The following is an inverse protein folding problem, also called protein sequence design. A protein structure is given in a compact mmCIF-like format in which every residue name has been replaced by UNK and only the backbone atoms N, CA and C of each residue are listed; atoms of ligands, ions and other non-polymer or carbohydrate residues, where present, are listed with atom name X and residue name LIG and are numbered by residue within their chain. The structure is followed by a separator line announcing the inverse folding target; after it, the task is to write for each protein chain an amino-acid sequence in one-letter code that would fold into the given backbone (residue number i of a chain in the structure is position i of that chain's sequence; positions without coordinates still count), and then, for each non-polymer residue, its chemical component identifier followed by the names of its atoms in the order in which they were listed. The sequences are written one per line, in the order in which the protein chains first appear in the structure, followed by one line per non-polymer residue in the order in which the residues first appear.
data_IF_818372345156
#
_entry.id   IF_818372345156
#
_cell.length_a   1.000
_cell.length_b   1.000
_cell.length_c   1.000
_cell.angle_alpha   90.00
_cell.angle_beta   90.00
_cell.angle_gamma   90.00
#
_symmetry.space_group_name_H-M   'P 1'
#
loop_
_entity.id
_entity.type
_entity.pdbx_description
1 polymer ?
#
# COMPACT_ATOMS: atom_id res chain seq x y z
N UNK A 1 38.13 1.34 22.99
CA UNK A 1 36.68 1.56 23.22
C UNK A 1 35.91 3.08 22.50
N UNK A 2 37.22 3.80 22.46
CA UNK A 2 36.44 5.25 21.82
C UNK A 2 35.76 5.13 20.39
N UNK A 3 37.18 4.44 19.69
CA UNK A 3 36.51 4.20 18.11
C UNK A 3 35.08 3.52 18.14
N UNK A 4 34.91 2.10 18.99
CA UNK A 4 33.70 1.57 18.98
C UNK A 4 32.30 2.55 18.98
N UNK A 5 32.30 2.78 20.36
CA UNK A 5 31.29 4.16 20.74
C UNK A 5 31.12 5.17 19.38
N UNK A 6 32.35 5.46 18.82
CA UNK A 6 32.26 6.73 17.27
C UNK A 6 31.73 6.13 16.41
N UNK A 7 31.68 4.59 15.96
CA UNK A 7 31.05 3.99 15.15
C UNK A 7 29.90 3.69 15.27
N UNK A 8 29.64 2.93 16.66
CA UNK A 8 27.72 2.51 16.59
C UNK A 8 27.11 3.66 17.31
N UNK A 9 27.32 4.48 18.34
CA UNK A 9 26.30 5.41 18.67
C UNK A 9 25.79 5.84 17.42
N UNK A 10 26.28 6.45 16.76
CA UNK A 10 25.38 6.87 15.68
C UNK A 10 24.30 6.69 14.82
N UNK A 11 24.97 5.23 14.38
CA UNK A 11 24.19 4.57 14.17
C UNK A 11 22.72 3.58 15.03
N UNK A 12 23.17 3.63 16.29
CA UNK A 12 22.20 3.11 17.20
C UNK A 12 20.66 4.44 17.24
N UNK A 13 21.96 5.76 17.20
CA UNK A 13 20.44 7.00 17.14
C UNK A 13 20.10 7.12 15.96
N UNK A 14 20.73 7.01 14.87
CA UNK A 14 19.60 7.03 13.54
C UNK A 14 19.05 6.34 13.29
N UNK A 15 18.91 4.85 13.59
CA UNK A 15 18.10 3.90 14.07
C UNK A 15 16.50 3.92 14.97
N UNK A 16 17.20 4.64 15.24
CA UNK A 16 15.98 4.85 16.47
C UNK A 16 15.35 5.82 16.27
N UNK A 17 15.55 6.77 16.04
CA UNK A 17 15.03 8.15 14.81
C UNK A 17 13.84 7.79 13.94
N UNK A 18 14.69 6.52 13.04
CA UNK A 18 13.98 6.15 11.57
C UNK A 18 12.94 5.56 12.43
N UNK A 19 12.93 5.14 13.45
CA UNK A 19 11.84 3.66 13.53
C UNK A 19 10.66 5.09 14.08
N UNK A 20 11.24 5.95 15.05
CA UNK A 20 10.31 6.88 15.70
C UNK A 20 9.44 7.26 14.50
N UNK A 21 10.07 7.61 13.44
CA UNK A 21 9.49 8.48 12.05
C UNK A 21 8.60 7.65 11.67
N UNK A 22 8.78 6.52 11.10
CA UNK A 22 8.01 5.32 10.62
C UNK A 22 6.73 5.04 11.84
N UNK A 23 7.04 5.14 13.57
CA UNK A 23 6.02 4.87 14.14
C UNK A 23 4.32 6.10 13.88
N UNK A 24 4.71 7.49 13.85
CA UNK A 24 3.98 8.51 13.67
C UNK A 24 3.59 8.81 12.06
N UNK A 25 4.39 8.40 11.16
CA UNK A 25 3.70 7.77 9.65
C UNK A 25 2.39 6.96 9.83
N UNK A 26 2.84 5.99 10.48
CA UNK A 26 1.87 4.51 10.20
C UNK A 26 1.05 4.95 11.39
N UNK A 27 1.03 6.10 12.02
CA UNK A 27 -0.01 6.22 13.12
C UNK A 27 -1.21 7.19 12.71
N UNK A 28 -0.31 8.35 11.65
CA UNK A 28 -1.08 9.37 10.74
C UNK A 28 -2.18 8.52 10.11
N UNK A 29 -1.52 7.87 9.02
CA UNK A 29 -2.03 6.93 7.87
C UNK A 29 -3.22 6.31 8.71
N UNK A 30 -2.87 5.47 10.01
CA UNK A 30 -4.42 4.68 10.81
C UNK A 30 -5.54 5.83 11.30
N UNK A 31 -4.62 6.72 11.71
CA UNK A 31 -5.77 7.89 12.38
C UNK A 31 -6.89 8.09 11.01
N UNK A 32 -6.07 8.60 9.54
CA UNK A 32 -7.02 9.44 8.74
C UNK A 32 -8.17 8.52 8.11
N UNK A 33 -7.59 6.62 8.48
CA UNK A 33 -8.45 5.88 8.00
C UNK A 33 -9.16 4.98 8.99
N UNK A 34 -9.48 5.41 9.85
CA UNK A 34 -10.01 5.85 11.53
C UNK A 34 -11.17 6.53 11.01
N UNK A 35 -10.85 7.96 11.10
CA UNK A 35 -11.86 8.69 10.97
C UNK A 35 -12.48 8.58 9.22
N UNK A 36 -11.83 8.37 8.22
CA UNK A 36 -12.73 8.39 6.72
C UNK A 36 -13.50 7.03 6.43
N UNK A 37 -13.04 6.04 7.10
CA UNK A 37 -14.03 4.76 7.49
C UNK A 37 -15.00 5.19 7.84
N UNK A 38 -15.34 5.98 8.96
CA UNK A 38 -16.78 5.97 10.01
C UNK A 38 -17.67 6.82 8.78
N UNK A 39 -17.04 7.47 8.01
CA UNK A 39 -17.86 9.11 7.44
C UNK A 39 -18.94 8.72 6.35
N UNK A 40 -19.82 8.64 5.84
CA UNK A 40 -20.62 8.23 4.67
C UNK A 40 -20.13 8.28 3.40
N UNK A 41 -20.44 7.39 2.80
CA UNK A 41 -20.14 6.97 1.25
C UNK A 41 -19.97 8.32 0.31
N UNK A 42 -18.77 8.70 -0.26
CA UNK A 42 -18.99 9.91 -0.85
C UNK A 42 -19.83 9.72 -2.21
N UNK A 43 -20.24 10.50 -3.30
CA UNK A 43 -20.66 10.40 -4.66
C UNK A 43 -19.51 10.75 -5.17
N UNK A 44 -19.47 10.00 -6.71
CA UNK A 44 -18.59 10.59 -7.44
C UNK A 44 -18.23 12.05 -7.73
N UNK A 45 -19.44 12.56 -7.91
CA UNK A 45 -19.35 14.17 -8.84
C UNK A 45 -19.07 14.76 -7.89
N UNK A 46 -19.26 14.64 -6.11
CA UNK A 46 -18.25 15.10 -5.10
C UNK A 46 -17.10 15.23 -4.83
N UNK A 47 -16.06 14.37 -5.23
CA UNK A 47 -14.97 13.95 -5.51
C UNK A 47 -13.90 15.38 -5.97
N UNK A 48 -14.38 16.28 -6.84
CA UNK A 48 -13.55 17.39 -7.24
C UNK A 48 -13.68 18.13 -6.46
N UNK A 49 -14.82 18.77 -4.94
CA UNK A 49 -14.91 19.05 -4.56
C UNK A 49 -13.89 19.38 -3.08
N UNK A 50 -12.44 17.90 -2.82
CA UNK A 50 -11.90 17.75 -2.14
C UNK A 50 -10.58 17.51 -2.38
N UNK A 51 -9.60 17.83 -1.46
CA UNK A 51 -8.62 17.23 -2.10
C UNK A 51 -7.84 15.45 -2.38
N UNK A 52 -7.31 15.52 -2.97
CA UNK A 52 -7.24 13.95 -3.52
C UNK A 52 -6.61 12.88 -2.54
N UNK A 53 -5.83 13.32 -1.32
CA UNK A 53 -5.20 13.05 -0.31
C UNK A 53 -5.83 12.95 0.94
N UNK A 54 -7.41 13.65 0.95
CA UNK A 54 -8.32 14.17 2.14
C UNK A 54 -9.42 13.10 1.55
N UNK A 55 -9.18 12.33 0.53
CA UNK A 55 -10.24 11.19 -0.22
C UNK A 55 -9.76 10.08 0.40
N UNK A 56 -8.24 9.84 0.23
CA UNK A 56 -7.85 8.47 1.06
C UNK A 56 -8.20 7.78 2.15
N UNK A 57 -8.54 6.43 1.86
CA UNK A 57 -9.41 5.68 2.90
C UNK A 57 -11.00 5.89 2.90
N UNK A 58 -11.40 6.68 2.42
CA UNK A 58 -12.95 7.16 1.93
C UNK A 58 -13.27 6.43 1.59
N UNK A 59 -14.64 5.88 1.67
CA UNK A 59 -16.10 5.06 1.00
C UNK A 59 -16.78 5.69 -0.26
N UNK A 60 -15.82 5.42 -1.58
CA UNK A 60 -17.02 5.94 -2.71
C UNK A 60 -18.07 4.83 -2.86
N UNK A 61 -18.91 5.72 -4.00
CA UNK A 61 -19.95 5.26 -4.70
C UNK A 61 -20.32 5.63 -6.33
N UNK A 62 -19.44 4.73 -7.09
CA UNK A 62 -19.69 5.21 -8.76
C UNK A 62 -20.34 4.22 -9.53
N UNK A 63 -20.98 5.07 -10.46
CA UNK A 63 -22.10 4.24 -11.59
C UNK A 63 -21.05 4.22 -12.69
N UNK A 64 -21.01 2.96 -13.15
CA UNK A 64 -20.39 2.74 -14.50
C UNK A 64 -20.65 1.34 -14.51
N UNK A 65 -19.01 1.45 -15.91
CA UNK A 65 -19.02 0.00 -16.77
C UNK A 65 -17.67 -0.16 -16.58
N UNK A 66 -17.50 -1.82 -16.54
CA UNK A 66 -15.82 -2.25 -16.47
C UNK A 66 -15.10 -2.46 -18.21
N UNK A 67 -14.27 -1.94 -17.84
CA UNK A 67 -13.74 -2.27 -19.72
C UNK A 67 -12.63 -3.05 -19.01
N UNK A 68 -12.61 -4.53 -20.17
CA UNK A 68 -12.27 -5.95 -20.06
C UNK A 68 -10.98 -5.80 -20.30
N UNK A 69 -10.00 -4.87 -19.65
CA UNK A 69 -8.52 -4.76 -19.93
C UNK A 69 -8.05 -5.07 -18.60
N UNK A 70 -8.36 -5.99 -17.61
CA UNK A 70 -7.87 -6.15 -16.77
C UNK A 70 -6.08 -6.62 -16.69
N UNK A 71 -5.53 -6.35 -15.05
CA UNK A 71 -4.50 -6.16 -14.91
C UNK A 71 -4.33 -7.71 -13.59
N UNK A 72 -3.07 -8.55 -13.92
CA UNK A 72 -3.28 -9.60 -12.79
C UNK A 72 -1.96 -9.27 -11.89
N UNK A 73 -1.81 -8.59 -10.89
CA UNK A 73 -0.94 -8.59 -10.37
C UNK A 73 -0.40 -9.90 -9.63
N UNK A 74 0.89 -10.35 -9.86
CA UNK A 74 0.99 -11.72 -9.30
C UNK A 74 1.96 -11.72 -8.17
N UNK A 75 2.45 -12.53 -7.57
CA UNK A 75 3.15 -12.96 -6.38
C UNK A 75 2.27 -12.77 -5.00
N UNK A 76 0.73 -12.21 -5.83
CA UNK A 76 0.35 -11.72 -4.02
C UNK A 76 -0.15 -13.44 -3.26
N UNK A 77 0.58 -13.38 -2.10
CA UNK A 77 0.41 -14.09 -1.06
C UNK A 77 -0.87 -14.21 0.05
N UNK A 78 -2.04 -15.14 -0.11
CA UNK A 78 -3.12 -15.06 0.92
C UNK A 78 -3.20 -15.79 1.49
N UNK A 79 -3.13 -16.22 2.72
CA UNK A 79 -3.76 -17.40 3.44
C UNK A 79 -2.93 -18.82 2.82
N UNK A 80 -1.30 -18.39 3.04
CA UNK A 80 -0.41 -19.47 2.64
C UNK A 80 -0.55 -19.50 1.37
N UNK A 81 -1.37 -19.24 0.25
CA UNK A 81 -1.82 -19.88 -0.90
C UNK A 81 -0.98 -18.45 -1.92
N UNK A 82 -0.67 -18.85 -3.36
CA UNK A 82 0.16 -17.83 -4.37
C UNK A 82 -1.28 -17.52 -4.74
N UNK A 83 -1.28 -16.47 -5.36
CA UNK A 83 -2.31 -16.06 -6.47
C UNK A 83 -2.07 -14.18 -7.08
N UNK A 84 -3.02 -13.79 -7.62
CA UNK A 84 -3.17 -13.02 -7.99
C UNK A 84 -4.32 -11.55 -7.57
N UNK A 85 -3.79 -10.45 -7.29
CA UNK A 85 -4.84 -9.29 -7.18
C UNK A 85 -5.13 -8.66 -8.76
N UNK A 86 -6.58 -8.43 -8.73
CA UNK A 86 -7.06 -7.92 -10.19
C UNK A 86 -7.36 -7.06 -10.27
N UNK A 87 -6.99 -6.48 -10.93
CA UNK A 87 -6.93 -4.72 -11.44
C UNK A 87 -7.82 -4.68 -12.75
N UNK A 88 -8.93 -3.94 -12.78
CA UNK A 88 -9.76 -3.59 -13.61
C UNK A 88 -9.94 -2.65 -14.11
N UNK A 89 -9.91 -1.61 -14.70
CA UNK A 89 -10.55 0.12 -15.50
C UNK A 89 -11.95 -0.16 -15.42
N UNK A 90 -12.12 1.18 -14.26
CA UNK A 90 -13.58 0.92 -14.75
C UNK A 90 -14.53 2.32 -14.97
N UNK A 91 -15.12 2.45 -16.14
CA UNK A 91 -15.47 4.14 -16.67
C UNK A 91 -17.07 4.47 -15.84
N UNK A 92 -17.03 5.43 -14.97
CA UNK A 92 -18.07 6.03 -14.73
C UNK A 92 -18.81 6.81 -15.77
N UNK A 93 -20.16 7.24 -15.55
CA UNK A 93 -20.95 8.00 -16.04
C UNK A 93 -20.45 9.09 -16.03
N UNK A 94 -19.55 9.58 -15.15
CA UNK A 94 -18.55 11.20 -15.60
C UNK A 94 -17.94 10.67 -16.26
N UNK A 95 -17.48 10.10 -16.94
CA UNK A 95 -16.51 9.97 -18.03
C UNK A 95 -14.70 9.63 -17.84
N UNK A 96 -14.75 9.39 -16.01
CA UNK A 96 -13.60 9.44 -15.83
C UNK A 96 -12.97 7.80 -15.13
N UNK A 97 -11.96 7.42 -15.24
CA UNK A 97 -11.74 5.59 -15.06
C UNK A 97 -10.93 5.89 -14.21
N UNK A 98 -11.48 5.03 -13.76
CA UNK A 98 -10.54 4.70 -12.31
C UNK A 98 -10.15 3.45 -12.48
N UNK A 99 -8.75 2.99 -11.70
CA UNK A 99 -8.43 1.24 -11.75
C UNK A 99 -9.08 0.91 -10.10
N UNK A 100 -9.77 0.14 -10.62
CA UNK A 100 -10.80 -1.03 -9.40
C UNK A 100 -10.17 -1.93 -9.37
N UNK A 101 -9.28 -2.30 -8.37
CA UNK A 101 -8.57 -3.52 -7.29
C UNK A 101 -9.99 -4.19 -6.70
N UNK A 102 -10.39 -5.62 -7.31
CA UNK A 102 -11.24 -6.47 -7.38
C UNK A 102 -10.91 -7.19 -6.33
N UNK A 103 -9.73 -7.20 -6.06
CA UNK A 103 -9.70 -8.73 -4.26
C UNK A 103 -8.62 -9.07 -5.53
N UNK A 104 -8.28 -10.41 -4.46
CA UNK A 104 -7.39 -11.48 -4.88
C UNK A 104 -8.22 -12.92 -4.79
N UNK A 105 -7.27 -13.77 -5.87
CA UNK A 105 -8.16 -15.30 -6.22
C UNK A 105 -6.88 -15.82 -6.56
N UNK A 106 -6.66 -17.41 -5.91
CA UNK A 106 -5.51 -18.35 -6.13
C UNK A 106 -5.57 -19.06 -7.38
N UNK A 107 -6.82 -18.78 -8.11
CA UNK A 107 -6.77 -19.46 -9.26
C UNK A 107 -7.03 -18.68 -10.75
N UNK A 108 -6.15 -19.07 -11.50
CA UNK A 108 -5.92 -18.32 -12.98
C UNK A 108 -6.57 -19.19 -13.80
N UNK A 109 -6.89 -20.39 -13.51
CA UNK A 109 -8.11 -21.53 -14.50
C UNK A 109 -9.58 -21.39 -14.34
N UNK A 110 -9.78 -20.94 -13.11
CA UNK A 110 -11.20 -21.78 -12.60
C UNK A 110 -12.34 -20.13 -12.65
N UNK A 111 -11.71 -19.00 -12.40
CA UNK A 111 -12.96 -17.94 -12.38
C UNK A 111 -12.36 -17.02 -13.96
N UNK A 112 -13.58 -16.74 -14.58
CA UNK A 112 -13.29 -15.87 -15.67
C UNK A 112 -13.14 -14.76 -14.62
N UNK A 113 -11.43 -13.90 -14.82
CA UNK A 113 -11.44 -12.59 -15.48
C UNK A 113 -11.65 -11.32 -15.26
N UNK A 114 -12.75 -11.74 -16.59
CA UNK A 114 -13.76 -11.35 -17.06
C UNK A 114 -14.53 -10.19 -16.42
N UNK A 115 -14.65 -8.84 -16.62
CA UNK A 115 -15.36 -8.09 -15.74
C UNK A 115 -16.56 -8.45 -15.63
N UNK A 116 -17.56 -8.04 -15.06
CA UNK A 116 -19.43 -7.83 -15.15
C UNK A 116 -19.33 -7.10 -16.49
N UNK A 117 -20.52 -7.27 -17.39
CA UNK A 117 -20.75 -6.43 -18.41
C UNK A 117 -21.91 -5.64 -17.95
N UNK A 118 -22.04 -4.44 -18.56
CA UNK A 118 -23.08 -3.83 -18.30
C UNK A 118 -22.85 -2.56 -16.74
N UNK A 119 -23.86 -1.71 -17.04
CA UNK A 119 -23.93 -1.03 -15.77
C UNK A 119 -24.10 -1.25 -14.71
N UNK A 120 -22.65 -1.10 -13.37
CA UNK A 120 -23.15 -1.46 -12.37
C UNK A 120 -22.75 -0.10 -11.79
N UNK A 121 -23.63 -0.22 -9.92
CA UNK A 121 -23.18 0.65 -9.00
C UNK A 121 -22.02 0.13 -8.09
N UNK A 122 -20.49 0.33 -8.07
CA UNK A 122 -19.87 -0.08 -7.49
C UNK A 122 -19.32 0.42 -6.01
N UNK A 123 -19.37 0.09 -4.83
CA UNK A 123 -19.12 0.89 -3.75
C UNK A 123 -17.31 0.08 -3.58
N UNK A 124 -16.68 1.23 -3.01
CA UNK A 124 -15.07 0.81 -2.66
C UNK A 124 -14.86 1.70 -1.79
N UNK A 125 -13.37 1.80 -1.32
CA UNK A 125 -12.42 2.63 -0.59
C UNK A 125 -11.76 3.01 -1.46
N UNK A 126 -10.97 4.17 -1.78
CA UNK A 126 -10.48 5.18 -2.51
C UNK A 126 -8.88 4.56 -1.49
N UNK A 127 -8.15 4.53 -2.62
CA UNK A 127 -6.73 4.11 -2.22
C UNK A 127 -5.46 5.08 -2.72
N UNK A 128 -4.65 5.36 -2.53
CA UNK A 128 -3.57 6.16 -3.41
C UNK A 128 -3.14 5.11 -4.31
N UNK A 129 -2.93 5.60 -5.40
CA UNK A 129 -2.69 4.65 -6.41
C UNK A 129 -0.90 4.52 -6.24
N UNK A 130 -0.15 3.92 -5.32
CA UNK A 130 1.09 3.44 -4.71
C UNK A 130 1.36 2.38 -6.04
N UNK A 131 2.66 2.05 -5.74
CA UNK A 131 3.55 1.15 -5.98
C UNK A 131 2.75 -0.63 -5.68
N UNK A 132 1.86 -0.77 -6.50
CA UNK A 132 1.91 -2.41 -5.62
C UNK A 132 2.97 -3.40 -6.72
N UNK A 133 3.27 -4.43 -5.73
CA UNK A 133 4.07 -5.72 -6.44
C UNK A 133 5.38 -5.06 -6.02
N UNK A 134 6.39 -5.64 -6.66
CA UNK A 134 7.90 -5.89 -6.29
C UNK A 134 8.42 -6.56 -7.91
N UNK A 135 8.72 -5.21 -8.85
CA UNK A 135 9.55 -6.59 -10.23
C UNK A 135 10.71 -6.68 -9.77
N UNK A 136 11.02 -8.30 -9.76
CA UNK A 136 12.19 -8.90 -9.32
C UNK A 136 12.88 -9.40 -11.14
N UNK A 137 12.11 -9.57 -11.84
CA UNK A 137 12.83 -10.08 -13.38
C UNK A 137 12.18 -8.54 -14.28
N UNK A 138 12.98 -8.55 -15.09
CA UNK A 138 12.52 -8.19 -16.63
C UNK A 138 11.94 -8.72 -17.68
N UNK A 139 10.74 -9.27 -17.10
CA UNK A 139 9.57 -10.16 -18.21
C UNK A 139 9.10 -8.51 -18.84
N UNK A 140 8.64 -8.95 -20.32
CA UNK A 140 8.04 -8.92 -21.20
C UNK A 140 6.90 -9.08 -20.67
N UNK A 141 6.29 -7.70 -21.13
CA UNK A 141 5.09 -7.91 -20.50
C UNK A 141 3.99 -8.67 -22.05
N UNK A 142 2.95 -9.24 -22.10
CA UNK A 142 2.37 -9.55 -22.91
C UNK A 142 1.80 -8.39 -23.41
N UNK A 143 1.04 -8.00 -24.98
CA UNK A 143 0.61 -6.91 -25.41
C UNK A 143 -0.96 -7.38 -24.95
N UNK A 144 -1.31 -8.53 -24.75
CA UNK A 144 -2.61 -8.88 -24.74
C UNK A 144 -3.42 -8.64 -23.43
N UNK A 145 -4.76 -8.33 -23.42
CA UNK A 145 -5.48 -8.46 -21.80
C UNK A 145 -6.13 -9.90 -21.57
N UNK A 146 -6.18 -10.22 -20.88
CA UNK A 146 -5.59 -9.79 -18.98
C UNK A 146 -4.09 -10.20 -19.48
N UNK A 147 -3.52 -8.95 -18.68
CA UNK A 147 -2.03 -8.75 -18.66
C UNK A 147 -1.61 -8.91 -16.80
N UNK A 148 -0.43 -9.91 -17.03
CA UNK A 148 0.24 -10.96 -15.80
C UNK A 148 1.34 -9.86 -15.78
N UNK A 149 1.09 -8.81 -14.61
CA UNK A 149 1.99 -8.25 -13.93
C UNK A 149 3.01 -8.61 -12.34
N UNK A 150 4.16 -8.22 -12.21
CA UNK A 150 4.46 -8.22 -11.21
C UNK A 150 4.72 -6.94 -10.39
N UNK A 151 4.36 -5.85 -11.09
CA UNK A 151 4.88 -4.32 -10.35
C UNK A 151 3.56 -3.80 -11.06
N UNK A 152 2.62 -2.66 -10.53
CA UNK A 152 1.60 -2.34 -11.41
C UNK A 152 1.77 -0.36 -10.82
N UNK A 153 2.22 0.49 -11.54
CA UNK A 153 2.17 1.81 -10.89
C UNK A 153 1.04 2.65 -12.09
N UNK A 154 0.70 3.71 -11.74
CA UNK A 154 -0.11 4.72 -12.42
C UNK A 154 0.80 4.26 -13.76
N UNK A 155 1.74 4.87 -14.15
CA UNK A 155 2.60 5.07 -14.96
C UNK A 155 2.37 3.78 -16.22
N UNK A 156 2.39 2.52 -15.21
CA UNK A 156 2.77 1.30 -15.99
C UNK A 156 1.18 0.93 -16.72
N UNK A 157 0.67 1.43 -15.96
CA UNK A 157 -0.88 1.21 -15.96
C UNK A 157 -1.07 1.83 -16.42
N UNK A 158 -1.27 2.91 -16.81
CA UNK A 158 -1.58 4.19 -17.69
C UNK A 158 -0.71 3.80 -19.32
N UNK A 159 -0.02 3.12 -19.90
CA UNK A 159 1.11 3.12 -20.65
C UNK A 159 0.68 1.85 -21.10
N UNK A 160 0.05 0.81 -20.58
CA UNK A 160 -0.68 -0.04 -21.21
C UNK A 160 -1.99 -0.58 -21.02
N UNK A 161 -2.60 0.75 -20.55
CA UNK A 161 -4.02 1.05 -21.65
C UNK A 161 -3.92 1.39 -22.68
N UNK A 162 -2.72 2.57 -23.44
CA UNK A 162 -2.58 3.15 -23.89
C UNK A 162 -3.31 4.70 -24.10
N UNK A 163 -3.02 5.35 -25.11
CA UNK A 163 -3.07 6.99 -25.17
C UNK A 163 -4.86 7.25 -24.91
N UNK A 164 -5.74 6.30 -25.51
CA UNK A 164 -7.01 6.43 -25.28
C UNK A 164 -7.73 6.70 -24.08
N UNK A 165 -7.17 6.11 -22.90
CA UNK A 165 -7.53 5.58 -21.86
C UNK A 165 -6.37 6.38 -20.97
N UNK A 166 -7.49 7.84 -20.32
CA UNK A 166 -6.43 8.18 -19.16
C UNK A 166 -7.19 7.87 -17.75
N UNK A 167 -6.51 7.38 -16.75
CA UNK A 167 -6.94 6.38 -15.77
C UNK A 167 -6.53 7.97 -14.94
N UNK A 168 -7.33 8.07 -13.39
CA UNK A 168 -7.58 8.92 -12.56
C UNK A 168 -6.02 8.22 -11.24
N UNK A 169 -5.59 9.17 -10.76
CA UNK A 169 -4.23 9.22 -9.90
C UNK A 169 -4.59 8.36 -8.54
N UNK A 170 -5.81 7.12 -8.24
CA UNK A 170 -6.33 6.77 -7.25
C UNK A 170 -6.74 5.71 -7.59
N UNK A 171 -6.53 4.57 -7.06
CA UNK A 171 -7.28 3.24 -7.04
C UNK A 171 -8.51 2.79 -6.01
N UNK A 172 -9.53 2.36 -6.67
CA UNK A 172 -10.83 1.70 -5.50
C UNK A 172 -10.45 0.35 -5.49
N UNK A 173 -10.19 0.16 -4.46
CA UNK A 173 -10.43 -0.92 -3.56
C UNK A 173 -12.07 -1.48 -3.61
N UNK A 174 -12.06 -2.57 -4.11
CA UNK A 174 -13.62 -2.78 -4.12
C UNK A 174 -14.07 -3.19 -2.94
N UNK A 175 -15.52 -3.26 -2.97
CA UNK A 175 -16.19 -3.79 -1.33
C UNK A 175 -16.65 -4.77 -1.83
N UNK A 176 -16.53 -6.43 -1.04
CA UNK A 176 -16.87 -7.41 -1.00
C UNK A 176 -18.59 -7.41 -1.49
N UNK A 177 -19.81 -6.66 -1.12
CA UNK A 177 -20.68 -7.00 -1.16
C UNK A 177 -20.95 -5.96 -3.02
N UNK A 178 -19.92 -5.44 -3.69
CA UNK A 178 -19.66 -5.00 -5.16
C UNK A 178 -20.10 -6.24 -6.22
N UNK A 179 -20.56 -5.80 -6.93
CA UNK A 179 -20.90 -6.98 -7.99
C UNK A 179 -18.92 -6.70 -8.57
N UNK A 180 -18.52 -8.14 -8.96
CA UNK A 180 -17.38 -8.06 -9.77
C UNK A 180 -16.06 -8.67 -8.95
N UNK A 181 -16.30 -8.38 -7.05
CA UNK A 181 -15.30 -8.46 -6.32
C UNK A 181 -14.99 -10.04 -6.16
N UNK A 182 -14.04 -10.30 -5.83
CA UNK A 182 -12.77 -11.23 -5.80
C UNK A 182 -12.66 -11.40 -4.21
N UNK A 183 -11.78 -11.94 -3.60
CA UNK A 183 -11.36 -12.04 -2.01
C UNK A 183 -10.51 -10.84 -1.89
N UNK A 184 -10.99 -9.53 -1.00
CA UNK A 184 -10.67 -8.23 -0.28
C UNK A 184 -9.32 -8.77 0.52
N UNK A 185 -8.01 -8.64 0.35
CA UNK A 185 -6.72 -8.69 0.62
C UNK A 185 -5.90 -7.35 1.43
N UNK A 186 -6.88 -6.08 1.19
CA UNK A 186 -6.55 -4.94 1.90
C UNK A 186 -7.55 -4.93 3.24
N UNK A 187 -6.32 -5.20 3.99
CA UNK A 187 -6.51 -4.65 5.76
C UNK A 187 -5.08 -3.96 6.13
N UNK A 188 -5.61 -3.00 6.92
CA UNK A 188 -4.67 -1.77 7.46
C UNK A 188 -3.74 -3.08 8.53
N UNK A 189 -3.79 -4.13 8.68
CA UNK A 189 -3.59 -4.65 9.65
C UNK A 189 -1.98 -4.55 9.92
N UNK A 190 -0.96 -4.36 8.51
CA UNK A 190 0.51 -3.97 9.09
C UNK A 190 0.35 -2.55 9.24
N UNK A 191 -0.34 -1.96 9.23
CA UNK A 191 -0.25 -0.69 10.21
C UNK A 191 0.23 -0.59 11.79
N UNK A 192 0.92 -1.57 12.22
CA UNK A 192 1.08 -1.37 13.48
C UNK A 192 2.40 -0.33 13.99
N UNK A 193 1.91 0.66 14.53
CA UNK A 193 2.74 1.47 14.66
C UNK A 193 4.06 1.11 16.32
N UNK A 194 3.06 0.53 16.91
CA UNK A 194 3.46 0.25 18.08
C UNK A 194 4.74 -0.44 18.29
N UNK A 195 4.81 -1.14 16.77
CA UNK A 195 6.17 -2.38 16.94
C UNK A 195 7.09 -1.24 16.83
N UNK A 196 6.76 -0.18 15.95
CA UNK A 196 7.86 0.94 15.27
C UNK A 196 8.37 1.40 16.86
N UNK A 197 7.65 1.89 17.82
CA UNK A 197 7.92 2.12 19.04
C UNK A 197 8.61 1.30 19.68
N UNK A 198 8.80 0.02 19.68
CA UNK A 198 9.26 -1.20 20.96
C UNK A 198 10.74 -0.98 19.85
N UNK A 199 10.92 -1.20 18.67
CA UNK A 199 11.85 -1.07 17.98
C UNK A 199 12.67 0.20 18.49
N UNK A 200 12.17 1.19 18.57
CA UNK A 200 12.76 2.61 18.56
C UNK A 200 13.28 2.34 20.18
N UNK A 201 12.39 2.41 21.11
CA UNK A 201 13.08 2.01 22.38
C UNK A 201 13.91 1.22 22.80
N UNK A 202 14.38 -0.36 21.85
CA UNK A 202 15.56 -1.24 21.74
C UNK A 202 16.48 -0.29 21.37
N UNK A 203 16.76 0.42 20.12
CA UNK A 203 17.66 0.94 19.50
C UNK A 203 18.29 2.47 20.34
N UNK A 204 17.58 2.88 20.89
CA UNK A 204 18.09 4.09 22.11
C UNK A 204 18.17 3.25 23.39
N UNK A 205 17.93 2.23 23.72
CA UNK A 205 18.29 1.75 25.01
C UNK A 205 19.35 0.63 24.34
N UNK A 206 20.05 0.47 24.03
CA UNK A 206 21.54 0.08 23.31
C UNK A 206 21.85 1.02 23.41
N UNK A 207 21.76 2.69 22.61
CA UNK A 207 22.84 3.73 23.13
C UNK A 207 22.77 4.04 24.07
N UNK A 208 21.93 4.28 25.15
CA UNK A 208 22.22 4.40 26.75
C UNK A 208 22.87 3.43 27.14
N UNK A 209 22.59 2.25 27.11
CA UNK A 209 23.31 1.55 27.63
C UNK A 209 25.18 1.39 26.72
N UNK A 210 25.26 1.38 25.67
CA UNK A 210 26.60 1.84 25.26
C UNK A 210 27.64 2.94 25.76
N UNK A 211 26.44 4.71 25.94
CA UNK A 211 27.33 5.65 26.52
C UNK A 211 27.94 5.23 28.12
N UNK A 212 26.44 4.39 29.13
CA UNK A 212 27.36 3.71 30.12
C UNK A 212 28.15 3.32 30.35
N UNK A 213 28.24 2.24 29.79
CA UNK A 213 29.47 1.59 29.94
C UNK A 213 30.61 2.19 29.65
N UNK A 214 30.57 3.08 28.29
CA UNK A 214 31.39 4.07 27.78
C UNK A 214 32.41 5.07 28.69
N UNK A 215 31.60 5.15 29.66
CA UNK A 215 31.93 6.06 30.84
C UNK A 215 32.25 4.92 32.09
N UNK A 216 31.33 4.18 32.03
CA UNK A 216 32.23 3.10 33.79
C UNK A 216 33.12 2.37 33.28
N UNK A 217 33.66 2.02 31.59
CA UNK A 217 35.16 1.61 31.84
C UNK A 217 35.83 3.02 31.48
N UNK A 218 36.01 4.17 31.03
CA UNK A 218 36.54 5.15 30.87
C UNK A 218 37.17 5.46 32.40
N UNK A 219 36.35 5.71 33.68
CA UNK A 219 36.22 5.78 34.60
C UNK A 219 37.11 5.07 35.34
N UNK A 220 36.97 3.65 35.06
CA UNK A 220 37.85 2.73 35.63
C UNK A 220 39.24 2.36 35.02
N UNK A 221 39.98 3.38 35.13
CA UNK A 221 41.75 3.68 34.69
C UNK A 221 42.40 2.69 35.63
N UNK A 222 42.79 1.59 35.47
CA UNK A 222 43.66 0.84 36.10
C UNK A 222 44.91 2.18 37.14
N UNK A 223 44.81 1.70 38.35
CA UNK A 223 45.82 2.51 39.20
C UNK A 223 47.11 1.72 38.53
N UNK A 224 47.95 2.64 37.88
CA UNK A 224 49.11 1.89 37.43
C UNK A 224 50.19 1.15 38.12
N UNK A 225 51.06 0.52 37.99
CA UNK A 225 51.93 0.08 38.42
C UNK A 225 52.99 0.77 37.69
#
# INVERSE_FOLDING_TARGET
MTCFVIFFLPILLYLGYWQISRGFEKKAIWEAYSINKTLPPIQEKELSLYKIEDLFYRSVVIQGSYINDSFLLDNRVYRSKKGYEIFTPFKSEGQQVYLVNRGWTSNYSDHPFQAPEGKHLIEGIISPFDKYGLNLSKTETEESFPVVVQELTHSSASKLLGKNLSIEEIVIQLSAASKGSFEPIWGLTELKAPRHWGYAAQWLGLALVLVILYFYYGYKEPSKQ
#
